data_IF_010572404130
#
_entry.id   IF_010572404130
#
_cell.length_a   1.000
_cell.length_b   1.000
_cell.length_c   1.000
_cell.angle_alpha   90.00
_cell.angle_beta   90.00
_cell.angle_gamma   90.00
#
_symmetry.space_group_name_H-M   'P 1'
#
loop_
_entity.id
_entity.type
_entity.pdbx_description
1 polymer ?
#
# COMPACT_ATOMS: atom_id res chain seq x y z
N UNK A 1 46.04 34.86 -8.81
CA UNK A 1 46.05 34.58 -10.26
C UNK A 1 44.76 34.35 -10.41
N UNK A 2 43.95 34.36 -10.63
CA UNK A 2 42.66 34.05 -10.78
C UNK A 2 42.75 34.05 -12.11
N UNK A 3 42.45 31.86 -12.63
CA UNK A 3 42.39 31.02 -14.04
C UNK A 3 40.52 30.74 -13.72
N UNK A 4 40.08 31.64 -14.52
CA UNK A 4 38.57 31.45 -14.72
C UNK A 4 38.39 30.83 -16.25
N UNK A 5 38.81 29.58 -16.17
CA UNK A 5 38.38 28.57 -16.94
C UNK A 5 37.55 28.61 -17.61
N UNK A 6 36.83 29.52 -18.64
CA UNK A 6 35.34 29.24 -19.59
C UNK A 6 35.55 27.56 -20.40
N UNK A 7 35.41 26.59 -20.44
CA UNK A 7 35.01 25.84 -21.24
C UNK A 7 34.60 26.09 -22.32
N UNK A 8 34.91 25.68 -23.57
CA UNK A 8 34.52 26.47 -24.90
C UNK A 8 33.03 26.30 -24.77
N UNK A 9 32.28 27.41 -25.21
CA UNK A 9 30.77 27.19 -25.92
C UNK A 9 30.04 26.07 -25.88
N UNK A 10 29.30 25.19 -24.75
CA UNK A 10 28.40 23.93 -24.99
C UNK A 10 27.17 24.60 -26.14
N UNK A 11 27.36 24.21 -27.29
CA UNK A 11 26.33 24.34 -27.95
C UNK A 11 24.90 23.29 -27.23
N UNK A 12 24.23 23.82 -27.02
CA UNK A 12 22.75 23.71 -26.82
C UNK A 12 22.31 23.12 -28.32
N UNK A 13 21.18 22.31 -28.15
CA UNK A 13 20.15 21.50 -28.89
C UNK A 13 19.48 22.58 -29.58
N UNK A 14 19.58 22.80 -30.86
CA UNK A 14 18.43 23.87 -31.60
C UNK A 14 19.38 25.61 -31.70
N UNK A 15 20.45 25.52 -32.14
CA UNK A 15 21.06 26.89 -32.61
C UNK A 15 21.25 27.94 -31.15
N UNK A 16 20.97 27.48 -30.70
CA UNK A 16 21.70 28.12 -28.72
C UNK A 16 23.56 28.19 -28.66
N UNK A 17 23.55 28.87 -28.22
CA UNK A 17 25.03 28.88 -27.86
C UNK A 17 25.27 30.05 -26.70
N UNK A 18 25.42 29.46 -25.56
CA UNK A 18 26.27 30.49 -24.34
C UNK A 18 27.89 31.38 -24.61
N UNK A 19 27.75 32.07 -24.93
CA UNK A 19 28.88 32.90 -24.39
C UNK A 19 29.48 33.57 -24.00
N UNK A 20 30.59 33.81 -22.95
CA UNK A 20 31.03 35.02 -22.44
C UNK A 20 31.57 36.05 -23.11
N UNK A 21 30.99 37.17 -22.63
CA UNK A 21 30.95 38.09 -23.07
C UNK A 21 32.56 38.50 -22.93
N UNK A 22 33.32 38.79 -23.56
CA UNK A 22 35.26 38.40 -23.51
C UNK A 22 35.26 39.68 -22.34
N UNK A 23 35.41 39.37 -20.92
CA UNK A 23 36.12 40.43 -20.38
C UNK A 23 37.04 39.77 -19.16
N UNK A 24 37.82 39.38 -19.71
CA UNK A 24 39.20 39.16 -18.53
C UNK A 24 38.78 37.55 -18.63
N UNK A 25 39.74 36.80 -18.26
CA UNK A 25 39.58 35.18 -17.63
C UNK A 25 40.26 35.46 -16.24
N UNK A 26 40.67 36.69 -15.57
CA UNK A 26 41.19 37.07 -14.41
C UNK A 26 40.22 37.93 -13.73
N UNK A 27 39.52 37.11 -12.93
CA UNK A 27 37.92 38.04 -12.14
C UNK A 27 38.73 38.01 -10.82
N UNK A 28 37.96 39.22 -10.07
CA UNK A 28 38.68 38.82 -8.72
C UNK A 28 37.48 39.33 -7.57
N UNK A 29 36.75 38.35 -6.51
CA UNK A 29 36.06 38.56 -5.78
C UNK A 29 35.49 40.24 -5.81
N UNK A 30 34.18 40.36 -5.99
CA UNK A 30 33.31 41.51 -5.92
C UNK A 30 33.41 42.27 -7.71
N UNK A 31 34.05 41.56 -8.40
CA UNK A 31 34.01 41.78 -9.84
C UNK A 31 32.50 41.31 -10.06
N UNK A 32 32.26 41.59 -12.09
CA UNK A 32 31.16 41.71 -12.52
C UNK A 32 31.39 40.39 -14.10
N UNK A 33 30.77 39.46 -13.91
CA UNK A 33 31.21 38.65 -15.08
C UNK A 33 30.12 38.82 -15.58
N UNK A 34 29.80 39.00 -17.50
CA UNK A 34 28.51 39.16 -17.76
C UNK A 34 28.45 37.66 -19.34
N UNK A 35 27.64 36.58 -19.20
CA UNK A 35 27.03 35.56 -20.24
C UNK A 35 26.06 36.08 -21.03
N UNK A 36 26.33 36.33 -22.30
CA UNK A 36 25.45 36.51 -23.41
C UNK A 36 24.73 35.04 -23.76
N UNK A 37 23.73 34.78 -23.97
CA UNK A 37 22.33 33.85 -24.78
C UNK A 37 22.69 34.64 -25.47
N UNK A 38 23.25 33.60 -26.94
CA UNK A 38 23.26 34.03 -28.42
C UNK A 38 22.63 32.66 -29.04
N UNK A 39 21.59 33.09 -30.43
CA UNK A 39 20.75 32.21 -31.13
C UNK A 39 21.97 31.99 -32.47
N UNK A 40 22.31 31.40 -32.76
CA UNK A 40 23.23 31.32 -34.09
C UNK A 40 22.74 30.14 -35.20
N UNK A 41 23.09 30.55 -36.40
CA UNK A 41 21.84 29.80 -37.53
C UNK A 41 20.79 29.38 -37.83
N UNK A 42 19.71 30.42 -37.21
CA UNK A 42 18.59 30.27 -37.80
C UNK A 42 17.95 29.99 -38.45
N UNK A 43 17.65 28.35 -38.29
CA UNK A 43 16.85 28.00 -39.91
C UNK A 43 15.24 27.99 -40.00
N UNK A 44 14.74 28.87 -39.10
CA UNK A 44 13.18 29.06 -39.08
C UNK A 44 12.74 30.28 -37.75
N UNK A 45 12.07 31.20 -38.19
CA UNK A 45 11.34 32.49 -37.69
C UNK A 45 11.23 31.95 -35.99
N UNK A 46 11.81 32.08 -35.12
CA UNK A 46 11.87 32.39 -33.73
C UNK A 46 10.91 33.05 -32.60
N UNK A 47 9.84 33.04 -31.85
CA UNK A 47 8.97 33.77 -31.09
C UNK A 47 9.15 33.48 -29.30
N UNK A 48 10.12 32.44 -29.19
CA UNK A 48 10.40 32.13 -27.58
C UNK A 48 11.33 31.36 -27.59
N UNK A 49 12.06 31.21 -26.04
CA UNK A 49 13.26 30.97 -25.56
C UNK A 49 12.64 30.40 -24.06
N UNK A 50 13.23 29.59 -23.90
CA UNK A 50 13.09 28.71 -22.49
C UNK A 50 14.37 27.85 -22.32
N UNK A 51 15.71 27.83 -21.38
CA UNK A 51 16.50 27.85 -20.81
C UNK A 51 16.73 27.30 -19.40
N UNK A 52 17.73 26.55 -19.42
CA UNK A 52 18.26 25.80 -17.57
C UNK A 52 19.86 25.76 -18.17
N UNK A 53 20.47 26.91 -17.11
CA UNK A 53 21.25 26.79 -16.90
C UNK A 53 21.93 26.69 -15.36
N UNK A 54 23.10 26.09 -15.21
CA UNK A 54 23.92 25.78 -14.09
C UNK A 54 25.32 26.81 -13.87
N UNK A 55 25.55 27.28 -12.40
CA UNK A 55 26.58 27.71 -11.98
C UNK A 55 26.77 27.73 -10.66
N UNK A 56 28.16 27.28 -10.27
CA UNK A 56 28.59 27.69 -8.52
C UNK A 56 28.52 28.19 -7.50
N UNK A 57 27.33 28.27 -7.09
CA UNK A 57 27.14 29.53 -6.09
C UNK A 57 28.13 29.48 -5.07
N UNK A 58 29.10 28.61 -4.96
CA UNK A 58 30.45 29.00 -4.04
C UNK A 58 30.96 30.37 -4.40
N UNK A 59 30.78 30.27 -6.15
CA UNK A 59 32.23 31.01 -6.66
C UNK A 59 31.28 32.49 -6.85
N UNK A 60 29.97 32.13 -7.19
CA UNK A 60 29.73 33.30 -8.00
C UNK A 60 28.12 33.42 -7.94
N UNK A 61 27.41 34.72 -7.70
CA UNK A 61 26.37 34.84 -7.78
C UNK A 61 25.47 35.59 -8.57
N UNK A 62 24.32 35.02 -9.54
CA UNK A 62 23.39 36.04 -10.39
C UNK A 62 22.39 36.84 -9.67
N UNK A 63 22.88 38.16 -10.91
CA UNK A 63 22.64 39.42 -10.07
C UNK A 63 21.27 39.95 -10.79
N UNK A 64 21.18 39.72 -12.44
CA UNK A 64 20.05 40.04 -13.44
C UNK A 64 20.49 39.23 -14.31
N UNK A 65 19.58 38.74 -15.03
CA UNK A 65 19.00 38.51 -16.50
C UNK A 65 18.88 39.37 -17.37
N UNK A 66 18.66 40.16 -18.06
CA UNK A 66 18.37 41.63 -18.94
C UNK A 66 18.10 40.57 -20.32
N UNK A 67 16.96 40.50 -20.60
CA UNK A 67 16.59 40.17 -22.41
C UNK A 67 17.22 41.34 -22.84
N UNK A 68 17.18 40.93 -24.35
CA UNK A 68 18.09 42.20 -25.25
C UNK A 68 16.63 42.98 -25.86
N UNK A 69 17.25 44.28 -26.32
CA UNK A 69 16.00 45.55 -26.32
C UNK A 69 16.37 44.97 -28.28
N UNK A 70 15.19 44.68 -28.92
CA UNK A 70 15.20 44.57 -30.06
C UNK A 70 15.03 45.41 -31.10
N UNK A 71 14.42 46.62 -30.25
CA UNK A 71 14.31 48.04 -30.94
C UNK A 71 16.15 48.66 -31.05
N UNK A 72 16.50 48.48 -29.85
CA UNK A 72 17.63 48.99 -30.09
C UNK A 72 18.69 48.25 -31.26
N UNK A 73 18.61 46.74 -31.03
CA UNK A 73 19.43 46.32 -32.07
C UNK A 73 18.78 46.02 -33.76
N UNK A 74 17.99 46.77 -33.48
CA UNK A 74 17.59 46.84 -35.22
C UNK A 74 16.58 46.18 -35.82
N UNK A 75 16.77 44.77 -34.65
CA UNK A 75 15.70 43.91 -35.47
C UNK A 75 13.94 43.79 -35.69
N UNK A 76 13.99 44.96 -34.75
CA UNK A 76 12.05 45.12 -35.05
C UNK A 76 11.67 46.67 -35.10
N UNK A 77 10.98 47.24 -36.02
CA UNK A 77 10.51 48.34 -36.54
C UNK A 77 9.43 49.12 -34.95
N UNK A 78 9.46 48.52 -33.92
CA UNK A 78 8.11 48.89 -33.17
C UNK A 78 7.84 47.62 -32.38
N UNK A 79 7.61 47.95 -30.93
CA UNK A 79 7.88 46.70 -29.33
C UNK A 79 9.02 47.33 -28.47
N UNK A 80 9.10 46.11 -27.75
CA UNK A 80 10.25 46.16 -26.67
C UNK A 80 10.86 44.44 -26.76
N UNK A 81 10.53 44.25 -27.87
CA UNK A 81 11.59 42.73 -28.34
C UNK A 81 11.31 41.47 -26.94
N UNK A 82 12.51 41.41 -26.64
CA UNK A 82 12.02 39.61 -25.72
C UNK A 82 11.40 40.48 -24.67
N UNK A 83 10.25 39.95 -24.15
CA UNK A 83 9.99 39.54 -22.48
C UNK A 83 9.61 38.65 -21.54
N UNK A 84 10.41 39.20 -20.69
CA UNK A 84 10.49 38.43 -19.84
C UNK A 84 8.90 37.33 -18.92
N UNK A 85 8.88 36.23 -18.91
CA UNK A 85 8.18 35.67 -18.59
C UNK A 85 7.81 34.89 -17.64
N UNK A 86 9.78 34.35 -16.72
CA UNK A 86 9.32 33.70 -15.71
C UNK A 86 11.03 33.86 -15.57
N UNK A 87 11.59 34.14 -14.37
CA UNK A 87 12.88 33.46 -14.13
C UNK A 87 12.83 32.95 -12.23
N UNK A 88 13.55 31.50 -12.16
CA UNK A 88 13.54 31.55 -10.88
C UNK A 88 14.97 31.01 -10.79
N UNK A 89 15.73 31.49 -9.83
CA UNK A 89 17.12 30.44 -9.25
C UNK A 89 16.61 30.31 -8.04
N UNK A 90 16.92 28.12 -8.22
CA UNK A 90 17.15 28.19 -6.95
C UNK A 90 18.68 27.48 -6.96
N UNK A 91 19.21 28.15 -6.11
CA UNK A 91 20.73 27.55 -5.56
C UNK A 91 21.56 27.39 -6.89
N UNK A 92 21.66 28.09 -7.52
CA UNK A 92 23.10 28.29 -8.66
C UNK A 92 22.19 27.00 -10.18
N UNK A 93 20.95 26.92 -9.76
CA UNK A 93 19.97 26.35 -11.42
C UNK A 93 18.85 27.28 -11.51
N UNK A 94 19.12 28.08 -13.06
CA UNK A 94 18.39 29.28 -13.34
C UNK A 94 17.81 28.61 -14.43
N UNK A 95 16.16 28.98 -14.05
CA UNK A 95 15.20 28.52 -15.27
C UNK A 95 14.80 30.14 -15.40
N UNK A 96 14.91 29.79 -17.04
CA UNK A 96 14.59 31.51 -17.58
C UNK A 96 13.89 31.19 -19.08
N UNK A 97 12.88 32.62 -18.97
CA UNK A 97 12.13 32.08 -20.23
C UNK A 97 11.76 33.35 -20.78
N UNK A 98 11.87 33.78 -22.30
CA UNK A 98 11.21 35.12 -22.72
C UNK A 98 10.36 34.77 -24.25
N UNK A 99 9.49 35.38 -24.43
CA UNK A 99 8.54 35.65 -26.01
C UNK A 99 8.84 36.97 -26.24
N UNK A 100 8.49 37.31 -27.70
CA UNK A 100 8.42 38.52 -28.78
C UNK A 100 6.75 38.25 -28.68
N UNK A 101 5.97 39.26 -28.31
CA UNK A 101 4.56 39.20 -28.21
C UNK A 101 4.43 39.59 -29.38
N UNK A 102 3.57 39.00 -30.23
CA UNK A 102 3.49 39.37 -31.75
C UNK A 102 4.30 39.53 -32.86
N UNK A 103 5.36 38.89 -33.05
CA UNK A 103 6.41 38.76 -33.66
C UNK A 103 7.13 37.73 -33.81
N UNK A 104 8.51 37.58 -34.69
CA UNK A 104 9.29 36.97 -34.59
C UNK A 104 11.01 37.52 -34.99
N UNK A 105 11.78 36.61 -34.76
CA UNK A 105 12.96 36.86 -34.96
C UNK A 105 13.57 35.80 -36.04
N UNK A 106 14.52 35.82 -37.46
CA UNK A 106 14.83 35.43 -38.13
C UNK A 106 16.23 35.22 -38.50
N UNK A 107 16.64 36.15 -37.55
CA UNK A 107 18.39 36.12 -37.56
C UNK A 107 19.06 36.15 -35.90
N UNK A 108 20.06 35.85 -36.22
CA UNK A 108 20.86 35.30 -35.13
C UNK A 108 21.52 36.50 -34.20
N UNK A 109 21.12 36.52 -32.73
CA UNK A 109 21.61 37.30 -32.32
C UNK A 109 21.19 37.11 -30.97
N UNK A 110 21.92 37.89 -29.63
CA UNK A 110 21.92 37.87 -28.42
C UNK A 110 20.55 37.97 -27.83
N UNK A 111 19.89 37.10 -27.46
CA UNK A 111 18.60 36.90 -26.89
C UNK A 111 18.78 37.46 -25.59
N UNK A 112 20.05 37.24 -24.68
CA UNK A 112 19.81 37.88 -23.26
C UNK A 112 21.11 37.94 -22.63
N UNK A 113 21.27 39.04 -21.56
CA UNK A 113 22.78 39.09 -20.84
C UNK A 113 22.29 38.37 -19.51
N UNK A 114 23.07 37.92 -19.04
CA UNK A 114 23.45 36.91 -17.28
C UNK A 114 24.70 38.36 -17.07
N UNK A 115 24.38 38.57 -16.04
CA UNK A 115 25.41 39.07 -15.02
C UNK A 115 25.58 38.48 -13.84
N UNK A 116 26.87 38.41 -13.48
CA UNK A 116 27.15 37.51 -12.15
C UNK A 116 28.32 38.21 -11.35
N UNK A 117 27.63 38.12 -10.09
CA UNK A 117 28.70 38.89 -8.90
C UNK A 117 30.10 37.72 -8.85
N UNK A 118 31.40 37.64 -8.74
CA UNK A 118 32.09 36.70 -7.93
C UNK A 118 32.51 37.15 -6.47
N UNK A 119 32.46 36.26 -5.69
CA UNK A 119 32.13 35.79 -4.58
C UNK A 119 33.35 35.72 -3.44
N UNK A 120 33.85 34.58 -4.20
CA UNK A 120 34.96 33.43 -4.16
C UNK A 120 36.46 33.11 -5.25
N UNK A 121 37.21 33.00 -4.71
CA UNK A 121 38.25 32.37 -5.52
C UNK A 121 38.23 30.93 -5.96
N UNK A 122 37.94 30.75 -7.39
CA UNK A 122 37.33 29.43 -7.88
C UNK A 122 37.56 29.34 -9.05
N UNK A 123 37.50 27.92 -9.79
CA UNK A 123 37.30 27.81 -11.60
C UNK A 123 35.33 27.65 -11.25
N UNK A 124 34.91 28.40 -11.99
CA UNK A 124 33.76 28.08 -12.09
C UNK A 124 33.59 28.25 -13.83
N UNK A 125 32.22 27.90 -14.35
CA UNK A 125 31.51 27.97 -15.28
C UNK A 125 30.37 28.09 -15.23
N UNK A 126 29.47 28.68 -16.29
CA UNK A 126 27.72 28.74 -16.76
C UNK A 126 27.64 27.75 -17.92
N UNK A 127 27.17 26.70 -17.67
CA UNK A 127 26.83 25.30 -18.61
C UNK A 127 25.34 25.56 -18.51
N UNK A 128 24.72 25.15 -19.97
CA UNK A 128 23.28 24.62 -20.41
C UNK A 128 23.34 23.34 -19.16
N UNK A 129 22.04 23.28 -19.17
CA UNK A 129 21.82 21.65 -18.15
C UNK A 129 20.62 21.33 -19.02
N UNK A 130 20.99 20.92 -20.23
CA UNK A 130 19.74 19.38 -21.31
C UNK A 130 19.03 18.43 -20.51
N UNK A 131 19.95 17.96 -19.50
CA UNK A 131 19.90 16.55 -18.81
C UNK A 131 18.76 16.59 -17.22
N UNK A 132 18.18 17.82 -17.14
CA UNK A 132 17.58 17.99 -16.42
C UNK A 132 16.22 17.91 -16.60
N UNK A 133 15.55 16.90 -16.37
CA UNK A 133 14.11 16.41 -16.03
C UNK A 133 13.13 17.30 -15.02
N UNK A 134 12.41 17.80 -15.57
CA UNK A 134 11.66 18.16 -16.95
C UNK A 134 11.74 19.26 -17.75
N UNK A 135 12.79 20.32 -17.87
CA UNK A 135 13.50 20.86 -18.73
C UNK A 135 14.05 20.72 -19.54
N UNK A 136 13.78 21.66 -21.25
CA UNK A 136 14.84 21.36 -22.12
C UNK A 136 14.85 22.64 -22.27
N UNK A 137 15.99 23.10 -22.67
CA UNK A 137 16.38 24.30 -23.65
C UNK A 137 15.45 24.44 -24.92
N UNK A 138 14.50 25.46 -24.84
CA UNK A 138 13.68 25.15 -26.42
C UNK A 138 13.57 26.28 -26.78
N UNK A 139 13.47 26.46 -27.98
CA UNK A 139 13.09 27.63 -29.27
C UNK A 139 11.75 27.41 -29.23
N UNK A 140 10.96 28.10 -29.39
CA UNK A 140 9.23 28.13 -29.76
C UNK A 140 9.34 28.82 -31.67
N UNK A 141 9.34 27.82 -32.49
CA UNK A 141 8.78 28.28 -34.22
C UNK A 141 7.80 29.13 -33.97
N UNK A 142 7.76 30.08 -34.92
CA UNK A 142 6.43 30.82 -35.11
C UNK A 142 5.71 30.48 -36.06
N UNK A 143 6.04 29.37 -36.22
CA UNK A 143 4.75 28.40 -37.31
C UNK A 143 3.63 28.12 -36.48
N UNK A 144 4.28 27.68 -35.19
CA UNK A 144 3.34 26.45 -34.43
C UNK A 144 2.11 27.16 -33.59
N UNK A 145 1.94 28.09 -33.15
CA UNK A 145 0.95 29.19 -32.12
C UNK A 145 0.76 30.33 -32.67
N UNK A 146 -0.77 30.97 -32.77
CA UNK A 146 -1.21 31.68 -32.81
C UNK A 146 -1.60 33.05 -31.44
N UNK A 147 -1.21 31.90 -30.20
CA UNK A 147 -1.03 32.26 -28.78
C UNK A 147 0.30 32.31 -28.05
N UNK A 148 1.39 33.23 -28.19
CA UNK A 148 2.34 33.48 -27.85
C UNK A 148 2.12 33.32 -26.28
N UNK A 149 2.37 32.23 -25.57
CA UNK A 149 2.56 32.31 -23.83
C UNK A 149 3.54 31.22 -24.35
N UNK A 150 5.25 31.00 -23.70
CA UNK A 150 6.08 29.79 -23.71
C UNK A 150 4.92 29.19 -22.64
N UNK A 151 4.61 27.72 -23.37
CA UNK A 151 3.70 26.56 -22.78
C UNK A 151 4.85 26.47 -21.83
N UNK A 152 4.57 26.75 -20.12
CA UNK A 152 4.70 26.50 -19.12
C UNK A 152 4.21 25.06 -19.31
N UNK A 153 4.19 23.85 -20.27
CA UNK A 153 4.38 22.24 -19.65
C UNK A 153 4.97 22.30 -18.78
N UNK A 154 4.29 21.79 -17.09
CA UNK A 154 5.50 21.13 -16.88
C UNK A 154 5.38 19.99 -17.55
N UNK A 155 6.24 19.87 -18.34
CA UNK A 155 6.42 18.81 -19.11
C UNK A 155 8.10 17.55 -18.94
N UNK A 156 7.58 16.49 -17.88
CA UNK A 156 8.61 15.27 -17.74
C UNK A 156 9.86 15.31 -19.42
N UNK A 157 11.02 14.86 -18.53
CA UNK A 157 12.30 15.08 -19.47
C UNK A 157 12.22 13.71 -20.49
N UNK A 158 13.33 14.28 -22.15
CA UNK A 158 13.11 13.02 -22.77
C UNK A 158 14.91 13.54 -22.92
N UNK A 159 15.56 12.84 -22.30
CA UNK A 159 17.30 12.26 -22.92
C UNK A 159 16.92 11.20 -23.66
N UNK A 160 18.02 11.50 -24.98
CA UNK A 160 18.41 10.67 -26.13
C UNK A 160 18.81 9.00 -24.87
N UNK A 161 17.54 8.40 -24.42
CA UNK A 161 17.87 7.40 -23.65
C UNK A 161 17.72 6.37 -24.98
N UNK A 162 18.61 5.43 -24.97
CA UNK A 162 18.52 4.24 -26.09
C UNK A 162 16.62 3.08 -25.46
N UNK A 163 16.85 4.07 -24.55
CA UNK A 163 15.23 3.46 -23.93
C UNK A 163 14.16 3.78 -24.84
N UNK A 164 14.06 2.66 -25.09
CA UNK A 164 12.83 2.05 -26.40
C UNK A 164 11.49 2.89 -25.30
N UNK A 165 11.31 2.46 -24.24
CA UNK A 165 10.43 3.05 -23.14
C UNK A 165 9.68 1.14 -22.78
N UNK A 166 10.48 0.29 -23.11
CA UNK A 166 10.11 -1.22 -23.26
C UNK A 166 10.60 -1.70 -21.87
N UNK A 167 9.89 -1.99 -20.41
CA UNK A 167 10.67 -2.32 -19.63
C UNK A 167 11.37 -3.80 -19.36
N UNK A 168 11.04 -4.61 -20.59
CA UNK A 168 11.72 -5.31 -20.62
C UNK A 168 13.01 -5.52 -21.95
N UNK A 169 13.36 -4.51 -22.51
CA UNK A 169 14.69 -4.64 -22.97
C UNK A 169 15.48 -3.73 -21.85
N UNK A 170 16.90 -4.32 -22.45
CA UNK A 170 18.14 -3.91 -21.99
C UNK A 170 18.66 -2.88 -23.04
N UNK A 171 18.86 -1.42 -22.84
CA UNK A 171 19.25 -0.51 -23.72
C UNK A 171 20.58 -0.35 -23.89
N UNK A 172 21.38 -0.31 -24.80
CA UNK A 172 22.52 -0.06 -24.57
C UNK A 172 23.18 0.48 -26.59
N UNK A 173 23.79 1.77 -26.53
CA UNK A 173 24.50 2.38 -27.26
C UNK A 173 25.73 1.35 -28.14
N UNK A 174 26.08 0.78 -29.51
CA UNK A 174 26.88 0.44 -29.42
C UNK A 174 26.80 1.08 -31.02
N UNK A 175 28.46 1.26 -31.56
CA UNK A 175 28.41 1.87 -32.81
C UNK A 175 28.01 2.99 -32.70
N UNK A 176 27.32 3.74 -31.86
CA UNK A 176 26.65 5.20 -32.31
C UNK A 176 24.68 4.77 -32.63
N UNK A 177 24.58 3.63 -32.17
CA UNK A 177 23.48 2.95 -32.11
C UNK A 177 22.84 2.47 -31.73
N UNK A 178 21.29 2.23 -31.55
CA UNK A 178 20.87 2.03 -30.42
C UNK A 178 20.48 0.59 -30.60
N UNK A 179 20.56 -0.77 -29.78
CA UNK A 179 20.21 -1.66 -29.46
C UNK A 179 19.48 -2.02 -28.46
N UNK A 180 18.28 -2.73 -28.49
CA UNK A 180 17.46 -3.01 -27.71
C UNK A 180 17.25 -4.72 -27.94
N UNK A 181 18.06 -5.08 -26.67
CA UNK A 181 18.42 -6.65 -26.36
C UNK A 181 17.54 -7.10 -25.11
N UNK A 182 15.78 -8.14 -25.98
CA UNK A 182 14.95 -8.73 -24.89
C UNK A 182 15.77 -9.60 -23.81
N UNK A 183 15.71 -9.00 -22.66
CA UNK A 183 16.04 -9.65 -21.39
C UNK A 183 15.00 -11.03 -21.33
N UNK A 184 15.58 -12.02 -20.61
CA UNK A 184 15.80 -13.08 -19.96
C UNK A 184 14.30 -12.99 -19.35
N UNK A 185 13.56 -14.52 -19.85
CA UNK A 185 12.33 -14.48 -19.13
C UNK A 185 12.60 -14.63 -17.88
N UNK A 186 11.23 -14.22 -16.67
CA UNK A 186 11.78 -13.96 -15.41
C UNK A 186 12.07 -12.69 -15.06
N UNK A 187 12.92 -11.97 -15.59
CA UNK A 187 13.10 -10.68 -14.87
C UNK A 187 12.08 -9.94 -14.52
N UNK A 188 12.45 -9.18 -13.63
CA UNK A 188 11.04 -8.55 -13.20
C UNK A 188 10.84 -6.92 -13.77
N UNK A 189 9.89 -6.42 -14.62
CA UNK A 189 9.51 -5.40 -15.12
C UNK A 189 8.60 -4.08 -14.18
N UNK A 190 7.66 -5.18 -13.62
CA UNK A 190 7.17 -3.98 -12.73
C UNK A 190 7.39 -4.95 -11.35
N UNK A 191 7.90 -4.50 -10.18
CA UNK A 191 7.77 -4.74 -8.79
C UNK A 191 6.44 -5.17 -8.18
N UNK A 192 6.00 -6.02 -6.86
CA UNK A 192 5.03 -6.01 -6.54
C UNK A 192 4.67 -4.74 -5.81
N UNK A 193 3.15 -4.32 -5.68
CA UNK A 193 3.08 -3.30 -5.16
C UNK A 193 2.54 -3.39 -3.72
N UNK A 194 2.45 -4.57 -3.87
CA UNK A 194 1.68 -5.68 -2.23
C UNK A 194 1.22 -7.30 -2.33
N UNK A 195 1.11 -7.96 -1.53
CA UNK A 195 0.62 -9.47 -1.52
C UNK A 195 -0.65 -9.88 -3.08
N UNK A 196 -1.52 -8.98 -3.06
CA UNK A 196 -2.66 -9.20 -4.30
C UNK A 196 -2.32 -8.77 -5.17
N UNK A 197 -1.02 -8.00 -5.82
CA UNK A 197 -0.12 -7.23 -6.69
C UNK A 197 0.85 -7.90 -6.82
N UNK A 198 1.09 -9.20 -7.62
CA UNK A 198 1.99 -10.01 -7.92
C UNK A 198 3.23 -9.59 -8.78
N UNK A 199 4.58 -9.81 -8.79
CA UNK A 199 5.93 -8.80 -10.01
C UNK A 199 5.33 -9.08 -11.22
N UNK A 200 5.01 -8.37 -12.27
CA UNK A 200 5.20 -8.77 -14.39
C UNK A 200 6.42 -9.13 -14.02
N UNK A 201 6.56 -10.38 -14.62
CA UNK A 201 7.89 -10.97 -15.57
C UNK A 201 8.04 -10.99 -16.89
N UNK A 202 9.07 -10.22 -17.25
CA UNK A 202 9.08 -10.44 -18.91
C UNK A 202 9.28 -12.22 -19.37
N UNK A 203 8.50 -12.38 -20.69
CA UNK A 203 8.21 -13.82 -20.94
C UNK A 203 10.08 -14.12 -21.72
N UNK A 204 10.45 -13.13 -21.92
CA UNK A 204 11.82 -13.22 -23.12
C UNK A 204 11.72 -13.37 -24.44
N UNK A 205 10.59 -12.74 -24.80
CA UNK A 205 10.11 -12.97 -26.19
C UNK A 205 9.65 -11.20 -26.54
N UNK A 206 8.71 -10.49 -25.81
CA UNK A 206 8.62 -9.36 -26.03
C UNK A 206 9.51 -8.35 -25.01
N UNK A 207 9.56 -7.11 -25.69
CA UNK A 207 10.15 -6.04 -25.01
C UNK A 207 9.52 -5.37 -24.20
N UNK A 208 8.02 -5.32 -24.31
CA UNK A 208 6.78 -4.80 -23.01
C UNK A 208 6.80 -5.74 -21.88
N UNK A 209 6.49 -5.55 -20.91
CA UNK A 209 6.18 -5.59 -19.93
C UNK A 209 4.62 -6.34 -19.96
N UNK A 210 4.19 -7.45 -19.13
CA UNK A 210 2.76 -7.81 -19.05
C UNK A 210 2.12 -6.39 -18.67
N UNK A 211 0.88 -6.43 -19.03
CA UNK A 211 -0.44 -5.31 -18.37
C UNK A 211 -0.41 -5.67 -16.61
N UNK A 212 0.09 -4.68 -15.80
CA UNK A 212 -0.35 -4.91 -14.46
C UNK A 212 -1.88 -5.56 -13.93
N UNK A 213 -1.70 -6.46 -13.77
CA UNK A 213 -2.90 -7.92 -13.27
C UNK A 213 -2.55 -7.74 -11.82
N UNK A 214 -3.79 -7.43 -10.88
CA UNK A 214 -3.97 -8.04 -10.02
C UNK A 214 -4.28 -9.41 -9.55
N UNK A 215 -3.88 -9.90 -8.18
CA UNK A 215 -4.42 -11.11 -8.52
C UNK A 215 -6.02 -11.20 -7.88
N UNK A 216 -6.66 -12.47 -8.44
CA UNK A 216 -7.69 -12.24 -8.98
C UNK A 216 -8.30 -12.59 -7.29
N UNK A 217 -10.12 -12.25 -7.13
CA UNK A 217 -10.95 -12.14 -6.16
C UNK A 217 -10.49 -13.61 -5.74
N UNK A 218 -9.91 -14.11 -4.37
CA UNK A 218 -10.27 -15.29 -3.66
C UNK A 218 -8.90 -15.57 -3.46
N UNK A 219 -8.52 -15.00 -4.37
CA UNK A 219 -6.94 -15.49 -3.81
C UNK A 219 -6.07 -15.08 -2.30
N UNK A 220 -5.58 -16.37 -1.50
CA UNK A 220 -5.06 -15.90 -0.87
C UNK A 220 -4.00 -15.36 -0.59
N UNK A 221 -4.25 -14.21 0.54
CA UNK A 221 -3.06 -13.33 0.40
C UNK A 221 -2.15 -13.13 2.28
N UNK A 222 -3.29 -13.70 2.88
CA UNK A 222 -2.60 -13.97 4.47
C UNK A 222 -3.53 -15.22 4.68
N UNK A 223 -2.60 -16.77 5.34
CA UNK A 223 -2.79 -17.49 5.50
C UNK A 223 -3.48 -17.51 6.95
N UNK A 224 -4.81 -18.02 7.43
CA UNK A 224 -5.85 -18.17 8.56
C UNK A 224 -4.02 -18.97 9.18
N UNK A 225 -4.17 -18.37 10.88
CA UNK A 225 -3.71 -18.64 12.21
C UNK A 225 -4.31 -19.77 12.85
N UNK A 226 -5.55 -19.57 12.88
CA UNK A 226 -6.48 -20.84 13.33
C UNK A 226 -8.02 -20.35 13.22
N UNK A 227 -8.57 -21.45 13.91
CA UNK A 227 -9.94 -21.37 13.82
C UNK A 227 -10.75 -19.69 13.87
N UNK A 228 -9.85 -19.40 14.32
CA UNK A 228 -11.15 -18.27 14.75
C UNK A 228 -9.98 -16.86 14.18
N UNK A 229 -9.48 -16.99 13.42
CA UNK A 229 -8.47 -16.36 12.34
C UNK A 229 -8.90 -16.80 10.88
N UNK A 230 -9.73 -16.30 10.04
CA UNK A 230 -9.94 -16.48 9.01
C UNK A 230 -9.23 -16.40 8.00
N UNK A 231 -8.28 -16.52 6.80
CA UNK A 231 -7.33 -15.95 5.51
C UNK A 231 -8.10 -15.31 5.00
N UNK A 232 -7.43 -13.91 4.71
CA UNK A 232 -7.73 -12.56 3.93
C UNK A 232 -7.45 -13.11 2.28
N UNK A 233 -8.01 -12.56 1.99
CA UNK A 233 -8.38 -12.71 -0.04
C UNK A 233 -7.87 -11.61 -0.03
N UNK A 234 -7.40 -11.56 -1.70
CA UNK A 234 -7.72 -10.56 -2.74
C UNK A 234 -8.74 -9.91 -3.07
N UNK A 235 -9.42 -8.91 -3.22
CA UNK A 235 -10.28 -8.69 -3.91
C UNK A 235 -10.79 -8.23 -5.49
N UNK A 236 -9.51 -8.31 -5.72
CA UNK A 236 -9.44 -8.70 -7.09
C UNK A 236 -9.29 -7.04 -7.88
N UNK A 237 -8.94 -5.89 -6.96
CA UNK A 237 -8.96 -4.62 -7.22
C UNK A 237 -8.36 -4.02 -6.45
N UNK A 238 -7.53 -4.12 -5.59
CA UNK A 238 -6.61 -3.01 -4.83
C UNK A 238 -5.22 -4.72 -4.63
N UNK A 239 -4.12 -3.98 -4.39
CA UNK A 239 -2.70 -4.52 -4.49
C UNK A 239 -2.36 -4.78 -3.04
N UNK A 240 -3.33 -4.37 -1.92
CA UNK A 240 -2.80 -4.70 -0.33
C UNK A 240 -3.49 -5.50 -0.29
N UNK A 241 -3.32 -6.64 0.31
CA UNK A 241 -4.55 -7.47 1.11
C UNK A 241 -5.16 -6.56 2.25
N UNK A 242 -6.84 -7.37 2.44
CA UNK A 242 -7.21 -6.45 3.38
C UNK A 242 -6.15 -6.71 4.96
N UNK A 243 -7.22 -6.10 5.98
CA UNK A 243 -6.33 -5.47 7.23
C UNK A 243 -6.97 -7.25 7.57
N UNK A 244 -5.57 -7.44 8.17
CA UNK A 244 -6.04 -8.95 9.74
C UNK A 244 -7.29 -8.83 10.23
N UNK A 245 -8.13 -9.31 10.49
CA UNK A 245 -9.47 -9.58 11.12
C UNK A 245 -9.47 -10.69 11.53
N UNK A 246 -9.87 -10.84 12.82
CA UNK A 246 -10.18 -12.16 14.03
C UNK A 246 -11.53 -12.16 13.72
N UNK A 247 -12.06 -13.48 13.73
CA UNK A 247 -13.86 -13.47 13.71
C UNK A 247 -14.01 -13.06 14.85
N UNK A 248 -15.14 -12.02 15.35
CA UNK A 248 -15.92 -11.35 16.17
C UNK A 248 -15.81 -12.55 17.34
N UNK A 249 -15.84 -11.78 19.01
CA UNK A 249 -16.30 -12.23 19.79
C UNK A 249 -17.47 -13.10 19.64
N UNK A 250 -17.59 -14.42 20.27
CA UNK A 250 -19.00 -15.48 20.44
C UNK A 250 -19.21 -16.48 19.16
N UNK A 251 -17.86 -16.28 18.08
CA UNK A 251 -18.48 -17.05 16.97
C UNK A 251 -17.51 -18.17 17.23
N UNK A 252 -18.62 -19.40 17.39
CA UNK A 252 -18.21 -21.21 17.17
C UNK A 252 -17.52 -21.34 16.50
N UNK A 253 -16.12 -21.62 17.09
CA UNK A 253 -14.67 -22.29 16.44
C UNK A 253 -14.85 -23.76 16.78
N UNK A 254 -15.42 -24.02 17.83
CA UNK A 254 -15.64 -25.62 17.67
C UNK A 254 -17.16 -25.93 18.63
N UNK A 255 -17.96 -26.68 17.55
CA UNK A 255 -19.28 -27.06 17.90
C UNK A 255 -19.30 -27.83 19.47
N UNK A 256 -19.96 -28.03 20.04
CA UNK A 256 -21.00 -29.10 21.19
C UNK A 256 -20.89 -30.56 20.49
N UNK A 257 -20.44 -31.02 20.74
CA UNK A 257 -20.37 -32.87 20.72
C UNK A 257 -21.85 -33.65 21.42
N UNK A 258 -22.19 -32.62 22.43
CA UNK A 258 -23.63 -32.97 23.55
C UNK A 258 -23.57 -31.99 24.47
N UNK A 259 -25.10 -32.10 25.69
CA UNK A 259 -25.61 -31.35 26.73
C UNK A 259 -23.91 -31.61 27.44
N UNK A 260 -22.92 -32.19 28.06
CA UNK A 260 -21.97 -32.54 28.86
C UNK A 260 -20.57 -31.79 27.78
N UNK A 261 -20.33 -31.43 26.98
CA UNK A 261 -19.32 -30.75 25.86
C UNK A 261 -19.67 -28.93 25.45
N UNK A 262 -19.49 -28.36 26.38
CA UNK A 262 -20.11 -26.64 26.04
C UNK A 262 -18.96 -26.41 24.51
N UNK A 263 -19.51 -25.64 23.92
CA UNK A 263 -19.12 -25.26 22.44
C UNK A 263 -17.95 -24.10 22.57
N UNK A 264 -17.11 -23.98 22.43
CA UNK A 264 -15.53 -22.96 22.36
C UNK A 264 -16.60 -22.00 21.22
N UNK A 265 -16.33 -20.98 21.99
CA UNK A 265 -16.01 -19.38 21.14
C UNK A 265 -15.18 -18.77 20.88
N UNK A 266 -14.79 -17.84 19.49
CA UNK A 266 -13.41 -16.74 19.63
C UNK A 266 -13.87 -15.84 20.72
N UNK A 267 -13.15 -15.59 21.11
CA UNK A 267 -12.82 -13.92 22.12
C UNK A 267 -12.87 -12.79 21.61
N UNK A 268 -12.64 -12.83 20.23
CA UNK A 268 -12.37 -11.65 19.38
C UNK A 268 -11.00 -10.86 19.39
N UNK A 269 -10.04 -11.62 19.98
CA UNK A 269 -8.78 -11.31 20.38
C UNK A 269 -7.60 -12.12 20.06
N UNK A 270 -7.65 -13.20 19.73
CA UNK A 270 -6.78 -14.37 19.89
C UNK A 270 -7.06 -15.61 18.54
N UNK A 271 -6.22 -15.87 17.66
CA UNK A 271 -6.33 -16.96 16.37
C UNK A 271 -6.90 -18.31 16.77
N UNK A 272 -6.69 -18.62 17.77
CA UNK A 272 -6.87 -19.64 18.25
C UNK A 272 -8.07 -20.05 18.85
N UNK A 273 -8.97 -21.06 18.57
CA UNK A 273 -9.67 -21.19 19.55
C UNK A 273 -9.98 -21.59 20.58
N UNK A 274 -10.98 -21.92 21.55
CA UNK A 274 -9.91 -21.95 22.92
C UNK A 274 -9.50 -23.34 23.15
N UNK A 275 -9.39 -24.30 23.85
CA UNK A 275 -8.85 -25.83 24.33
C UNK A 275 -10.18 -26.46 24.84
N UNK A 276 -10.63 -27.56 23.78
CA UNK A 276 -11.32 -28.49 24.23
C UNK A 276 -11.75 -28.72 25.69
N UNK A 277 -12.92 -28.25 26.53
CA UNK A 277 -12.90 -28.80 27.50
C UNK A 277 -14.76 -29.22 28.02
N UNK A 278 -14.64 -30.27 28.21
CA UNK A 278 -15.35 -31.06 28.68
C UNK A 278 -16.53 -30.50 30.12
N UNK A 279 -17.71 -30.87 30.67
CA UNK A 279 -18.32 -30.18 31.49
C UNK A 279 -17.74 -31.27 32.78
N UNK A 280 -17.19 -30.85 33.70
CA UNK A 280 -16.46 -31.72 35.01
C UNK A 280 -17.65 -33.16 35.11
N UNK A 281 -16.82 -33.91 35.63
CA UNK A 281 -17.40 -35.25 36.73
C UNK A 281 -18.62 -35.08 37.38
N UNK A 282 -19.73 -35.31 37.09
CA UNK A 282 -20.73 -34.97 38.27
C UNK A 282 -21.68 -33.63 37.92
N UNK A 283 -21.16 -32.92 36.75
CA UNK A 283 -22.47 -31.74 36.19
C UNK A 283 -23.69 -32.67 35.85
N UNK A 284 -24.49 -32.02 36.08
CA UNK A 284 -25.75 -32.40 35.82
C UNK A 284 -26.53 -32.21 34.58
N UNK A 285 -26.79 -33.60 33.67
CA UNK A 285 -27.30 -32.80 31.78
C UNK A 285 -28.64 -33.52 31.70
N UNK A 286 -28.81 -34.29 32.49
CA UNK A 286 -30.48 -34.39 32.61
C UNK A 286 -31.01 -34.48 33.96
N UNK A 287 -31.58 -33.60 34.37
CA UNK A 287 -32.37 -33.70 35.97
C UNK A 287 -33.37 -34.66 36.19
N UNK A 288 -33.65 -35.04 37.33
CA UNK A 288 -34.13 -36.55 37.87
C UNK A 288 -35.87 -35.79 38.06
N UNK A 289 -36.69 -36.85 37.31
CA UNK A 289 -38.20 -36.48 37.20
C UNK A 289 -39.01 -36.87 37.96
N UNK A 290 -38.35 -37.94 39.18
CA UNK A 290 -39.03 -38.20 40.23
C UNK A 290 -38.23 -39.43 40.74
N UNK A 291 -38.51 -39.71 41.78
CA UNK A 291 -37.21 -40.41 43.04
C UNK A 291 -36.87 -42.10 42.61
N UNK A 292 -37.68 -42.80 41.47
CA UNK A 292 -37.03 -43.49 40.47
C UNK A 292 -36.40 -42.86 39.05
N UNK A 293 -36.17 -41.94 39.39
CA UNK A 293 -35.73 -41.30 37.78
C UNK A 293 -33.96 -40.95 38.55
N UNK A 294 -33.20 -41.20 39.04
CA UNK A 294 -31.78 -40.50 38.49
C UNK A 294 -31.73 -39.46 38.18
N UNK A 295 -30.84 -38.38 38.05
CA UNK A 295 -29.76 -37.59 37.21
C UNK A 295 -29.22 -37.81 36.73
N UNK A 296 -28.95 -38.04 35.12
CA UNK A 296 -27.63 -38.55 34.50
C UNK A 296 -26.81 -37.12 34.89
N UNK A 297 -25.22 -37.50 34.99
CA UNK A 297 -24.54 -37.05 35.14
C UNK A 297 -23.37 -37.19 34.30
N UNK A 298 -22.24 -35.47 33.44
CA UNK A 298 -21.39 -36.29 32.86
C UNK A 298 -20.32 -36.80 33.19
N UNK A 299 -19.43 -37.64 32.39
CA UNK A 299 -18.54 -38.54 33.12
C UNK A 299 -17.24 -37.51 32.94
N UNK A 300 -16.96 -36.49 32.46
CA UNK A 300 -15.96 -35.26 32.31
C UNK A 300 -15.11 -36.21 31.14
N UNK A 301 -15.55 -37.24 30.39
CA UNK A 301 -14.51 -37.81 29.08
C UNK A 301 -15.58 -37.72 27.91
N UNK A 302 -16.87 -37.99 27.98
CA UNK A 302 -17.47 -38.01 26.70
C UNK A 302 -18.53 -36.34 26.84
N UNK A 303 -18.54 -35.83 25.73
CA UNK A 303 -19.48 -34.61 25.39
C UNK A 303 -21.22 -34.81 25.41
N UNK A 304 -21.34 -36.00 25.39
CA UNK A 304 -22.90 -36.60 25.32
C UNK A 304 -23.02 -37.02 26.34
N UNK A 305 -24.49 -36.65 26.88
CA UNK A 305 -25.25 -36.89 28.46
C UNK A 305 -25.04 -38.80 28.02
N UNK A 306 -25.17 -39.47 29.36
CA UNK A 306 -25.85 -40.50 29.47
C UNK A 306 -27.32 -40.98 29.03
N UNK A 307 -27.26 -42.10 28.75
CA UNK A 307 -28.45 -42.38 28.29
C UNK A 307 -29.79 -42.17 29.28
N UNK A 308 -31.05 -41.74 29.23
CA UNK A 308 -31.90 -41.51 30.57
C UNK A 308 -32.22 -42.88 30.70
N UNK A 309 -31.61 -43.62 31.92
CA UNK A 309 -31.88 -44.62 32.72
C UNK A 309 -32.98 -44.44 33.54
N UNK A 310 -34.18 -45.63 33.99
CA UNK A 310 -34.86 -45.18 35.42
C UNK A 310 -33.90 -46.32 36.42
N UNK A 311 -33.96 -46.24 37.71
CA UNK A 311 -33.94 -46.83 38.67
C UNK A 311 -34.51 -48.33 38.80
N UNK A 312 -33.75 -49.54 38.69
CA UNK A 312 -34.00 -50.93 38.79
C UNK A 312 -35.54 -51.19 39.14
N UNK A 313 -36.00 -52.13 38.51
CA UNK A 313 -37.05 -52.22 39.83
C UNK A 313 -36.71 -53.62 40.94
N UNK A 314 -37.55 -52.43 42.04
CA UNK A 314 -36.96 -53.38 43.45
C UNK A 314 -36.02 -52.18 43.68
N UNK A 315 -35.31 -50.98 43.64
CA UNK A 315 -34.67 -50.25 43.96
C UNK A 315 -36.23 -49.39 45.12
N UNK A 316 -36.05 -49.13 46.33
CA UNK A 316 -37.26 -48.50 47.11
C UNK A 316 -37.03 -46.75 46.98
N UNK A 317 -37.68 -46.78 46.39
CA UNK A 317 -38.36 -45.07 46.92
C UNK A 317 -38.82 -44.34 47.71
N UNK A 318 -40.01 -44.98 48.04
CA UNK A 318 -40.32 -44.75 49.79
C UNK A 318 -39.63 -45.46 50.74
N UNK A 319 -39.38 -45.33 52.01
CA UNK A 319 -39.18 -46.08 52.96
C UNK A 319 -40.51 -46.57 53.66
N UNK A 320 -40.40 -47.97 54.42
CA UNK A 320 -41.54 -47.76 55.45
C UNK A 320 -41.56 -46.89 56.48
N UNK A 321 -42.76 -47.13 57.06
CA UNK A 321 -42.97 -45.96 58.01
C UNK A 321 -43.60 -46.18 59.19
N UNK A 322 -43.79 -48.05 59.19
CA UNK A 322 -44.30 -48.84 59.84
C UNK A 322 -44.28 -50.15 59.52
N UNK A 323 -44.70 -51.25 60.80
CA UNK A 323 -44.98 -52.75 60.42
C UNK A 323 -45.94 -52.56 59.11
N UNK A 324 -46.94 -51.81 58.82
CA UNK A 324 -48.07 -52.16 58.06
C UNK A 324 -48.26 -51.20 56.74
N UNK A 325 -46.58 -50.35 56.85
CA UNK A 325 -46.86 -49.65 55.75
C UNK A 325 -45.59 -49.83 54.89
N UNK A 326 -45.98 -50.87 53.90
CA UNK A 326 -44.71 -51.13 53.18
C UNK A 326 -43.61 -50.70 52.32
N UNK A 327 -42.26 -50.50 52.19
CA UNK A 327 -41.68 -49.78 51.14
C UNK A 327 -42.76 -49.60 49.68
N UNK A 328 -42.39 -48.43 48.88
CA UNK A 328 -42.61 -48.56 47.45
C UNK A 328 -41.32 -48.71 47.02
N UNK A 329 -41.78 -49.44 45.97
CA UNK A 329 -40.33 -49.48 44.88
C UNK A 329 -40.24 -49.61 43.84
N UNK A 330 -39.34 -49.05 42.86
CA UNK A 330 -39.45 -48.67 41.45
C UNK A 330 -40.00 -50.12 40.91
N UNK A 331 -40.41 -49.64 39.89
CA UNK A 331 -41.41 -50.67 38.69
C UNK A 331 -40.11 -50.97 37.66
N UNK A 332 -39.16 -49.79 37.67
CA UNK A 332 -38.46 -50.11 36.41
C UNK A 332 -38.39 -49.33 35.05
N UNK A 333 -39.83 -49.15 35.25
CA UNK A 333 -40.55 -48.08 33.71
C UNK A 333 -41.34 -46.86 34.37
N UNK A 334 -41.46 -46.52 35.16
CA UNK A 334 -41.91 -44.84 35.63
C UNK A 334 -40.98 -43.77 36.63
N UNK A 335 -40.61 -43.12 36.09
CA UNK A 335 -39.92 -42.03 37.35
C UNK A 335 -40.69 -41.60 38.39
N UNK A 336 -41.93 -42.47 38.95
CA UNK A 336 -42.46 -41.81 39.88
C UNK A 336 -42.25 -43.23 41.21
N UNK A 337 -42.48 -42.66 41.98
CA UNK A 337 -42.23 -43.67 43.18
C UNK A 337 -44.13 -43.89 43.07
N UNK A 338 -44.68 -45.02 43.48
CA UNK A 338 -46.08 -45.59 43.56
C UNK A 338 -46.73 -44.81 44.63
N UNK A 339 -48.08 -45.00 44.59
CA UNK A 339 -48.54 -44.28 45.39
C UNK A 339 -48.67 -44.80 47.21
N UNK A 340 -47.85 -44.35 48.27
CA UNK A 340 -48.27 -44.44 49.21
C UNK A 340 -49.10 -45.98 49.70
N UNK A 341 -49.26 -46.79 49.96
CA UNK A 341 -50.21 -48.35 50.19
C UNK A 341 -50.01 -48.59 51.76
N UNK A 342 -50.78 -48.82 52.30
CA UNK A 342 -51.00 -49.30 53.82
C UNK A 342 -51.39 -50.53 53.61
N UNK A 343 -50.87 -51.94 54.20
CA UNK A 343 -51.09 -52.83 54.11
C UNK A 343 -53.16 -52.91 54.31
N UNK A 344 -53.78 -53.93 53.95
CA UNK A 344 -55.22 -53.83 53.72
C UNK A 344 -55.92 -53.94 55.65
N UNK A 345 -56.92 -53.27 55.97
CA UNK A 345 -57.43 -53.68 57.36
C UNK A 345 -57.41 -55.12 57.70
N UNK A 346 -56.79 -54.95 58.82
CA UNK A 346 -57.17 -56.52 59.27
C UNK A 346 -55.89 -57.49 59.05
N UNK A 347 -55.05 -57.22 58.55
CA UNK A 347 -53.12 -57.90 57.93
C UNK A 347 -52.85 -57.33 59.77
N UNK A 348 -52.31 -58.53 60.29
CA UNK A 348 -51.22 -58.32 61.42
C UNK A 348 -49.58 -58.38 60.55
N UNK A 349 -49.70 -56.66 61.17
CA UNK A 349 -48.09 -56.61 60.82
C UNK A 349 -47.11 -56.94 61.51
N UNK A 350 -47.69 -56.82 62.90
CA UNK A 350 -46.22 -57.44 64.08
C UNK A 350 -46.93 -58.53 64.70
N UNK A 351 -46.51 -59.75 64.40
CA UNK A 351 -46.90 -60.74 65.49
C UNK A 351 -46.74 -60.71 66.96
N UNK A 352 -47.79 -61.20 67.69
CA UNK A 352 -47.29 -61.02 69.01
C UNK A 352 -46.17 -61.57 69.74
N UNK A 353 -45.59 -61.14 70.46
CA UNK A 353 -44.43 -61.60 71.10
C UNK A 353 -44.75 -62.61 72.50
N UNK A 354 -45.85 -62.59 72.99
CA UNK A 354 -46.04 -63.32 74.11
C UNK A 354 -47.60 -63.13 74.53
N UNK A 355 -48.07 -63.73 75.75
CA UNK A 355 -49.22 -63.74 76.07
C UNK A 355 -49.90 -62.16 76.42
N UNK A 356 -49.13 -61.23 76.51
CA UNK A 356 -49.72 -59.91 77.29
C UNK A 356 -48.98 -58.80 76.24
N UNK A 357 -48.63 -59.28 74.50
CA UNK A 357 -48.17 -58.30 73.15
C UNK A 357 -49.46 -58.39 72.61
N UNK A 358 -50.17 -57.49 72.57
CA UNK A 358 -51.21 -57.32 71.14
C UNK A 358 -50.29 -57.39 69.99
N UNK A 359 -51.36 -58.21 69.08
CA UNK A 359 -50.94 -58.03 67.50
C UNK A 359 -50.76 -56.60 66.95
N UNK A 360 -50.33 -56.04 66.29
CA UNK A 360 -50.41 -54.48 65.28
C UNK A 360 -50.31 -54.59 64.06
#
# INVERSE_FOLDING_TARGET
MLSVCFGASVQAVDDLSLNVAAGSTNVQPGDTVTVTLDVANLSAAINGVQIRIQYDTTIMTLVDVAPTDLVAAGLITTGTGWTEVSQTDTSGAVDWSAVINGGSISVDHTVATLTFTVIDEGVTSVTFRPDADPFFTKLTRASDSTTILPNKIDSGTITSSCDDGLACTTDTVVGGLCQHTIVAAGTVCRASTGPCDPAEVCDGVSGACPTDALSPAGTVCRASAGACDPAEVCDGVSAGCPADSLEPAGTVCRASTGLCDPQEVCDGATPTCPADTLQPAGTVCRASTGPCDPAEVCDGVSGACPADALEPAGTVCRASAGPCDPAEVCDGVSAGCPADSLEPAGTVCRASTGLCDPQE
#
